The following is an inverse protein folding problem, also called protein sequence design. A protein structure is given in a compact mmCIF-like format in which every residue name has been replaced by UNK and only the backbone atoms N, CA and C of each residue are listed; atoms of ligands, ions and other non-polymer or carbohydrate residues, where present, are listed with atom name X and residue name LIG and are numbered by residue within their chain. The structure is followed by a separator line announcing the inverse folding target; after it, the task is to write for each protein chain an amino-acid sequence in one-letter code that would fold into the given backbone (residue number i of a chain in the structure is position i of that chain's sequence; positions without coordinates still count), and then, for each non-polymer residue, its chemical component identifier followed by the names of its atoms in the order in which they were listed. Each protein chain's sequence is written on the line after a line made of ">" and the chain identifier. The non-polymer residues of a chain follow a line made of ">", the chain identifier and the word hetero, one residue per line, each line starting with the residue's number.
data_IF_391045744940
#
_entry.id   IF_391045744940
#
_cell.length_a   1.000
_cell.length_b   1.000
_cell.length_c   1.000
_cell.angle_alpha   90.00
_cell.angle_beta   90.00
_cell.angle_gamma   90.00
#
_symmetry.space_group_name_H-M   'P 1'
#
loop_
_entity.id
_entity.type
_entity.pdbx_description
1 polymer ?
#
# COMPACT_ATOMS: atom_id res chain seq x y z
N UNK A 1 12.35 -10.67 -39.98
CA UNK A 1 13.52 -10.30 -38.49
C UNK A 1 13.84 -9.18 -38.46
N UNK A 2 14.00 -7.90 -37.67
CA UNK A 2 15.05 -6.60 -37.87
C UNK A 2 16.33 -6.83 -37.72
N UNK A 3 17.34 -5.99 -38.07
CA UNK A 3 18.62 -6.04 -37.66
C UNK A 3 18.72 -5.03 -36.62
N UNK A 4 19.25 -5.34 -35.18
CA UNK A 4 20.04 -4.57 -34.48
C UNK A 4 20.21 -2.74 -34.89
N UNK A 5 21.08 -2.70 -36.06
CA UNK A 5 21.02 -1.78 -36.56
C UNK A 5 20.37 -0.87 -36.81
N UNK A 6 18.86 -1.42 -37.51
CA UNK A 6 17.90 -0.59 -38.42
C UNK A 6 17.46 -0.42 -36.47
N UNK A 7 17.11 -0.75 -35.93
CA UNK A 7 16.57 -0.49 -34.61
C UNK A 7 17.04 0.39 -33.83
N UNK A 8 18.53 0.50 -33.85
CA UNK A 8 19.48 1.22 -33.60
C UNK A 8 19.14 2.64 -34.19
N UNK A 9 19.36 2.61 -35.32
CA UNK A 9 18.66 3.79 -36.50
C UNK A 9 17.30 4.16 -36.09
N UNK A 10 16.25 3.68 -36.07
CA UNK A 10 15.37 4.23 -35.56
C UNK A 10 15.15 5.12 -34.30
N UNK A 11 15.80 4.08 -33.35
CA UNK A 11 15.92 4.40 -31.83
C UNK A 11 16.55 5.85 -32.00
N UNK A 12 17.41 6.31 -32.37
CA UNK A 12 18.33 7.32 -32.70
C UNK A 12 19.41 7.21 -31.61
N UNK A 13 19.72 5.81 -31.50
CA UNK A 13 20.81 5.44 -30.71
C UNK A 13 22.42 4.82 -31.74
N UNK A 14 23.19 4.82 -30.73
CA UNK A 14 24.44 4.11 -31.34
C UNK A 14 24.33 3.08 -31.39
N UNK A 15 24.97 1.68 -31.82
CA UNK A 15 24.74 0.49 -31.45
C UNK A 15 25.90 -0.11 -30.73
N UNK A 16 27.15 0.73 -30.31
CA UNK A 16 27.92 0.36 -29.07
C UNK A 16 26.91 1.14 -28.06
N UNK A 17 26.09 1.75 -27.78
CA UNK A 17 25.27 2.10 -26.77
C UNK A 17 24.29 1.11 -26.10
N UNK A 18 24.11 1.11 -27.68
CA UNK A 18 22.77 -0.80 -27.18
C UNK A 18 23.54 -1.80 -26.39
N UNK A 19 25.18 -2.44 -26.94
CA UNK A 19 25.52 -3.46 -26.11
C UNK A 19 25.98 -3.17 -25.21
N UNK A 20 26.69 -1.90 -24.76
CA UNK A 20 26.90 -1.56 -23.57
C UNK A 20 25.58 -1.62 -22.36
N UNK A 21 24.36 -0.87 -23.22
CA UNK A 21 23.39 -1.22 -22.08
C UNK A 21 22.35 -2.84 -21.88
N UNK A 22 22.88 -3.51 -22.96
CA UNK A 22 23.05 -5.02 -23.03
C UNK A 22 23.57 -5.67 -22.15
N UNK A 23 25.00 -5.31 -22.21
CA UNK A 23 26.03 -5.68 -21.14
C UNK A 23 25.70 -5.27 -19.52
N UNK A 24 25.58 -4.35 -19.31
CA UNK A 24 25.77 -3.28 -18.27
C UNK A 24 25.03 -4.42 -17.13
N UNK A 25 26.07 -3.98 -16.23
CA UNK A 25 25.40 -5.56 -14.81
C UNK A 25 25.32 -4.59 -13.72
N UNK A 26 24.07 -5.04 -12.99
CA UNK A 26 23.41 -3.86 -12.23
C UNK A 26 24.55 -3.03 -11.00
N UNK A 27 23.90 -1.81 -10.91
CA UNK A 27 24.82 -1.07 -9.64
C UNK A 27 24.64 -1.98 -8.20
N UNK A 28 25.08 -1.44 -7.51
CA UNK A 28 24.97 -1.64 -6.03
C UNK A 28 23.57 -1.38 -5.58
N UNK A 29 22.80 0.08 -5.92
CA UNK A 29 22.17 0.38 -5.41
C UNK A 29 20.95 -0.23 -6.21
N UNK A 30 21.20 -0.63 -7.45
CA UNK A 30 20.32 -1.24 -8.29
C UNK A 30 20.03 -2.60 -7.28
N UNK A 31 20.53 -3.34 -7.20
CA UNK A 31 20.78 -4.69 -6.63
C UNK A 31 19.77 -4.56 -5.03
N UNK A 32 20.05 -3.79 -4.31
CA UNK A 32 19.70 -3.62 -2.85
C UNK A 32 18.44 -2.90 -3.31
N UNK A 33 17.97 -2.38 -4.33
CA UNK A 33 16.17 -1.74 -4.86
C UNK A 33 16.06 -3.20 -4.93
N UNK A 34 16.50 -4.25 -5.94
CA UNK A 34 15.83 -5.62 -6.19
C UNK A 34 15.32 -6.16 -4.85
N UNK A 35 16.61 -6.48 -4.17
CA UNK A 35 15.98 -7.15 -2.72
C UNK A 35 15.17 -6.15 -1.93
N UNK A 36 15.47 -5.08 -1.17
CA UNK A 36 14.27 -4.48 -0.99
C UNK A 36 12.93 -4.26 -1.72
N UNK A 37 12.90 -5.09 -3.23
CA UNK A 37 11.33 -4.87 -3.97
C UNK A 37 11.07 -6.51 -3.53
N UNK A 38 11.94 -7.35 -3.66
CA UNK A 38 11.59 -8.71 -3.43
C UNK A 38 10.67 -8.55 -1.80
N UNK A 39 11.35 -7.96 -0.95
CA UNK A 39 11.08 -8.12 0.65
C UNK A 39 9.62 -7.76 0.37
N UNK A 40 9.49 -6.41 0.27
CA UNK A 40 8.33 -5.71 -0.03
C UNK A 40 6.80 -5.83 -0.55
N UNK A 41 7.53 -7.05 -1.53
CA UNK A 41 6.78 -7.45 -2.27
C UNK A 41 5.92 -9.01 -1.74
N UNK A 42 6.58 -9.81 -0.82
CA UNK A 42 6.50 -10.85 -0.09
C UNK A 42 5.94 -10.56 1.42
N UNK A 43 5.84 -9.10 1.61
CA UNK A 43 4.90 -8.29 2.87
C UNK A 43 3.68 -7.71 2.32
N UNK A 44 3.70 -7.42 0.83
CA UNK A 44 2.75 -7.40 0.39
C UNK A 44 1.48 -7.93 0.13
N UNK A 45 2.02 -9.72 -0.44
CA UNK A 45 1.35 -10.62 -0.63
C UNK A 45 0.91 -11.02 0.42
N UNK A 46 1.43 -11.58 1.70
CA UNK A 46 1.40 -11.75 2.64
C UNK A 46 -0.06 -11.21 4.03
N UNK A 47 -0.25 -9.77 2.85
CA UNK A 47 -0.93 -8.75 4.23
C UNK A 47 -2.52 -8.78 3.25
N UNK A 48 -2.67 -9.35 1.69
CA UNK A 48 -3.93 -9.27 1.10
C UNK A 48 -3.69 -7.75 0.38
N UNK A 49 -2.40 -7.51 -0.03
CA UNK A 49 -2.70 -5.85 -0.62
C UNK A 49 -3.11 -4.72 0.17
N UNK A 50 -3.59 -5.07 1.04
CA UNK A 50 -4.25 -4.33 2.22
C UNK A 50 -3.00 -2.87 2.64
N UNK A 51 -1.49 -3.04 2.54
CA UNK A 51 -0.98 -1.93 3.29
C UNK A 51 -0.52 -0.90 1.90
N UNK A 52 -0.70 0.61 2.42
CA UNK A 52 0.04 1.19 1.83
C UNK A 52 1.91 1.23 2.42
N UNK A 53 2.49 2.02 1.87
CA UNK A 53 3.65 2.27 1.78
C UNK A 53 4.54 2.82 3.26
N UNK A 54 3.56 3.35 3.83
CA UNK A 54 4.17 3.55 5.76
C UNK A 54 4.30 2.20 6.12
N UNK A 55 2.40 1.45 6.21
CA UNK A 55 2.75 0.32 6.75
C UNK A 55 3.87 -1.09 6.11
N UNK A 56 3.88 -0.93 4.96
CA UNK A 56 4.67 -1.25 4.03
C UNK A 56 6.24 -1.37 5.00
N UNK A 57 6.66 -0.01 4.87
CA UNK A 57 8.20 0.52 5.21
C UNK A 57 7.88 0.17 7.34
N UNK A 58 7.22 0.42 7.59
CA UNK A 58 7.53 -0.10 9.18
C UNK A 58 7.49 -1.55 9.24
N UNK A 59 7.14 -2.54 8.41
CA UNK A 59 7.29 -3.99 8.41
C UNK A 59 8.44 -4.55 7.57
N UNK A 60 8.92 -3.67 6.77
CA UNK A 60 10.24 -4.08 5.69
C UNK A 60 10.91 -3.97 7.27
N UNK A 61 11.36 -2.63 7.60
CA UNK A 61 12.35 -2.29 9.14
C UNK A 61 12.30 -3.51 10.01
N UNK A 62 11.19 -3.64 10.77
CA UNK A 62 10.75 -5.04 11.78
C UNK A 62 11.69 -6.32 11.00
N UNK A 63 11.16 -6.56 9.68
CA UNK A 63 11.74 -8.13 9.17
C UNK A 63 13.15 -8.22 9.23
N UNK A 64 13.80 -6.30 8.29
CA UNK A 64 15.40 -6.71 8.21
C UNK A 64 16.27 -5.76 8.87
N UNK A 65 15.62 -5.68 10.29
CA UNK A 65 16.87 -4.90 11.12
C UNK A 65 17.40 -3.16 10.63
N UNK A 66 16.61 -2.90 9.22
CA UNK A 66 17.48 -2.05 8.61
C UNK A 66 16.62 -0.87 8.77
N UNK A 67 17.45 0.94 8.91
CA UNK A 67 16.70 1.91 8.60
C UNK A 67 16.37 2.30 6.93
N UNK A 68 14.82 1.85 6.45
CA UNK A 68 14.63 2.27 5.34
C UNK A 68 14.20 3.49 5.29
N UNK A 69 14.09 4.65 4.11
CA UNK A 69 13.54 5.45 4.11
C UNK A 69 12.12 5.52 3.34
N UNK A 70 11.26 6.09 3.93
CA UNK A 70 9.51 6.24 3.41
C UNK A 70 9.46 6.41 1.98
N UNK A 71 10.50 7.70 1.44
CA UNK A 71 10.44 7.56 0.18
C UNK A 71 10.71 6.67 -0.81
N UNK A 72 11.75 5.68 -0.62
CA UNK A 72 12.53 5.31 -1.36
C UNK A 72 11.00 4.04 -1.41
N UNK A 73 10.37 3.38 -0.40
CA UNK A 73 9.84 2.22 -0.56
C UNK A 73 8.55 3.24 -1.57
N UNK A 74 8.10 4.20 -1.22
CA UNK A 74 6.97 4.88 -1.82
C UNK A 74 7.41 5.01 -3.69
N UNK A 75 8.90 5.09 -4.19
CA UNK A 75 9.28 5.20 -4.78
C UNK A 75 9.37 3.97 -5.77
N UNK A 76 9.53 2.89 -5.39
CA UNK A 76 9.77 1.15 -5.14
C UNK A 76 8.19 1.12 -5.61
N UNK A 77 7.01 1.41 -4.95
CA UNK A 77 5.60 1.02 -4.99
C UNK A 77 5.11 1.18 -6.29
N UNK A 78 5.73 2.56 -6.88
CA UNK A 78 4.96 3.07 -8.26
C UNK A 78 5.88 2.81 -8.96
N UNK A 79 6.56 2.39 -8.57
CA UNK A 79 7.38 1.79 -10.04
C UNK A 79 7.30 0.53 -10.63
N UNK A 80 6.61 -0.49 -9.45
CA UNK A 80 6.00 -1.89 -9.53
C UNK A 80 4.60 -1.62 -9.44
N UNK A 81 4.00 -0.22 -9.80
CA UNK A 81 2.64 -0.25 -10.05
C UNK A 81 1.69 -1.36 -8.70
N UNK A 82 2.24 -1.05 -7.53
CA UNK A 82 1.70 -1.50 -6.57
C UNK A 82 0.59 -0.46 -6.00
N UNK A 83 -0.33 -0.31 -5.36
CA UNK A 83 -1.33 0.24 -4.56
C UNK A 83 -2.14 -0.52 -3.56
N UNK A 84 -2.44 -0.13 -2.34
CA UNK A 84 -3.11 -0.23 -1.01
C UNK A 84 -4.72 -0.50 -1.43
N UNK A 85 -4.65 -1.43 -1.26
CA UNK A 85 -6.39 -2.07 -2.10
C UNK A 85 -7.46 -1.11 -1.07
N UNK A 86 -7.44 0.04 -1.05
CA UNK A 86 -8.35 0.32 -0.09
C UNK A 86 -10.02 0.01 -0.33
N UNK A 87 -10.22 -0.43 0.98
CA UNK A 87 -11.86 -0.89 0.85
C UNK A 87 -12.55 0.04 0.15
N UNK A 88 -13.53 0.27 -0.77
CA UNK A 88 -14.37 1.13 -1.18
C UNK A 88 -15.44 1.81 -0.09
N UNK A 89 -15.36 3.11 0.34
CA UNK A 89 -15.67 3.52 1.62
C UNK A 89 -17.20 3.03 1.35
N UNK A 90 -18.10 2.44 2.60
CA UNK A 90 -19.39 2.21 2.09
C UNK A 90 -19.94 3.59 2.19
N UNK A 91 -21.45 3.69 1.80
CA UNK A 91 -22.04 4.53 1.47
C UNK A 91 -22.55 5.15 2.79
N UNK A 92 -22.79 6.80 3.05
CA UNK A 92 -23.18 6.41 4.25
C UNK A 92 -24.82 6.67 4.13
N UNK A 93 -25.28 5.53 5.12
CA UNK A 93 -26.98 5.62 5.34
C UNK A 93 -27.29 7.31 5.53
N UNK A 94 -27.98 7.23 4.39
CA UNK A 94 -28.83 8.56 4.49
C UNK A 94 -30.08 8.28 5.82
N UNK A 95 -29.88 9.02 7.13
CA UNK A 95 -31.19 9.17 7.48
C UNK A 95 -32.35 9.14 7.46
N UNK A 96 -33.48 8.37 6.77
CA UNK A 96 -34.59 8.55 6.54
C UNK A 96 -35.19 9.14 8.36
N UNK A 97 -36.30 9.97 8.25
CA UNK A 97 -37.11 10.18 9.37
C UNK A 97 -38.13 8.99 9.53
N UNK A 98 -37.81 8.48 10.65
CA UNK A 98 -38.48 6.81 10.86
C UNK A 98 -40.54 7.57 10.57
N UNK A 99 -41.15 7.03 9.82
CA UNK A 99 -42.69 7.59 9.77
C UNK A 99 -43.51 6.91 11.19
N UNK A 100 -42.71 5.52 11.45
CA UNK A 100 -43.15 4.93 12.69
C UNK A 100 -42.70 5.38 14.07
N UNK A 101 -42.38 6.09 14.84
CA UNK A 101 -42.38 5.82 16.44
C UNK A 101 -43.52 4.50 16.64
N UNK A 102 -42.74 3.82 17.14
CA UNK A 102 -43.67 3.02 17.32
C UNK A 102 -43.51 2.87 19.21
N UNK A 103 -44.88 3.36 19.63
CA UNK A 103 -45.15 3.28 20.97
C UNK A 103 -44.02 2.80 21.80
N UNK A 104 -43.34 3.28 22.63
CA UNK A 104 -42.39 2.35 23.87
C UNK A 104 -43.75 1.91 24.45
N UNK A 105 -44.18 0.47 24.33
CA UNK A 105 -44.73 -0.49 25.35
C UNK A 105 -43.90 -0.77 26.28
N UNK A 106 -42.77 -0.67 27.16
CA UNK A 106 -42.41 -1.08 28.38
C UNK A 106 -42.59 0.34 29.13
N UNK A 107 -43.56 0.04 29.38
CA UNK A 107 -44.33 0.80 31.05
C UNK A 107 -42.91 0.53 31.98
N UNK A 108 -41.82 0.32 32.21
CA UNK A 108 -40.87 -0.07 32.62
C UNK A 108 -40.20 1.24 33.88
N UNK A 109 -41.36 1.15 35.21
CA UNK A 109 -41.16 2.40 35.73
C UNK A 109 -39.30 1.92 36.13
N UNK A 110 -38.29 2.18 36.35
CA UNK A 110 -37.13 2.43 36.92
C UNK A 110 -36.93 3.11 38.06
N UNK A 111 -37.02 2.79 39.26
CA UNK A 111 -36.76 3.41 40.60
C UNK A 111 -35.69 2.88 40.67
N UNK A 112 -35.03 3.82 40.80
CA UNK A 112 -33.42 3.93 41.43
C UNK A 112 -32.71 4.22 42.71
N UNK A 113 -33.17 3.76 43.80
CA UNK A 113 -32.89 3.84 45.50
C UNK A 113 -31.93 3.39 45.42
N UNK A 114 -30.69 4.97 45.30
CA UNK A 114 -29.91 5.10 46.19
C UNK A 114 -28.69 6.10 45.04
N UNK A 115 -28.88 7.21 45.90
CA UNK A 115 -27.56 8.01 45.93
C UNK A 115 -25.94 7.61 45.88
N UNK A 116 -24.96 7.92 44.84
CA UNK A 116 -23.88 7.45 45.07
C UNK A 116 -23.40 8.54 46.26
N UNK A 117 -23.35 8.16 47.12
CA UNK A 117 -21.76 8.51 48.44
C UNK A 117 -20.43 8.15 47.66
N UNK A 118 -19.73 9.30 47.75
CA UNK A 118 -18.56 10.36 47.38
C UNK A 118 -18.09 10.16 49.02
N UNK A 119 -16.99 9.28 49.27
CA UNK A 119 -16.57 9.71 50.73
C UNK A 119 -14.96 9.28 50.23
#
# INVERSE_FOLDING_TARGET
>A
MFSVQLLCEIAGISRSSYYKWLNRKPSSHEQENAELTHVMMSIYEKVERTFGYRQLTLHMRRQTGKTINQKRVYRLMKIQGIQSVIRRKKKRYARSTPQQVAENVLNRKFTADAANDAS
#
